data_IF_662796049029
#
_entry.id   IF_662796049029
#
_cell.length_a   1.000
_cell.length_b   1.000
_cell.length_c   1.000
_cell.angle_alpha   90.00
_cell.angle_beta   90.00
_cell.angle_gamma   90.00
#
_symmetry.space_group_name_H-M   'P 1'
#
loop_
_entity.id
_entity.type
_entity.pdbx_description
1 polymer ?
#
# COMPACT_ATOMS: atom_id res chain seq x y z
N UNK A 1 -15.84 -9.40 7.61
CA UNK A 1 -16.03 -8.82 6.71
C UNK A 1 -15.42 -8.70 5.43
N UNK A 2 -15.87 -10.16 4.85
CA UNK A 2 -14.92 -11.14 4.20
C UNK A 2 -15.06 -10.22 2.63
N UNK A 3 -15.88 -9.13 2.04
CA UNK A 3 -15.22 -8.25 1.21
C UNK A 3 -14.29 -7.59 1.14
N UNK A 4 -14.13 -6.63 2.46
CA UNK A 4 -13.06 -5.52 3.05
C UNK A 4 -11.64 -6.36 3.03
N UNK A 5 -11.70 -7.98 3.43
CA UNK A 5 -10.53 -8.19 3.95
C UNK A 5 -10.07 -8.42 1.83
N UNK A 6 -11.18 -9.29 1.52
CA UNK A 6 -10.67 -8.93 -0.47
C UNK A 6 -10.38 -8.32 -0.79
N UNK A 7 -10.96 -6.77 -0.35
CA UNK A 7 -10.56 -5.15 -1.23
C UNK A 7 -8.82 -5.49 -0.84
N UNK A 8 -8.42 -5.49 0.77
CA UNK A 8 -7.19 -4.73 1.05
C UNK A 8 -6.45 -5.80 0.72
N UNK A 9 -6.36 -7.28 0.24
CA UNK A 9 -5.39 -8.54 -0.57
C UNK A 9 -5.37 -8.17 -1.57
N UNK A 10 -6.60 -7.59 -2.74
CA UNK A 10 -6.02 -7.12 -3.53
C UNK A 10 -5.24 -6.26 -4.10
N UNK A 11 -5.29 -5.04 -3.03
CA UNK A 11 -4.84 -3.65 -3.54
C UNK A 11 -3.35 -4.22 -3.06
N UNK A 12 -2.44 -5.24 -2.09
CA UNK A 12 -1.59 -5.57 -2.00
C UNK A 12 -1.00 -6.37 -2.77
N UNK A 13 -1.44 -7.45 -3.40
CA UNK A 13 -0.95 -8.29 -4.21
C UNK A 13 -1.14 -7.52 -5.99
N UNK A 14 -1.53 -6.28 -5.99
CA UNK A 14 -1.30 -5.08 -7.32
C UNK A 14 -0.45 -4.93 -7.03
N UNK A 15 0.21 -4.21 -6.02
CA UNK A 15 1.51 -3.23 -5.36
C UNK A 15 2.65 -4.18 -5.52
N UNK A 16 2.21 -5.40 -5.21
CA UNK A 16 3.44 -6.93 -5.10
C UNK A 16 3.89 -6.81 -6.73
N UNK A 17 3.12 -7.35 -7.65
CA UNK A 17 2.95 -7.25 -8.78
C UNK A 17 3.55 -6.14 -9.49
N UNK A 18 3.27 -5.05 -9.11
CA UNK A 18 4.10 -3.83 -9.96
C UNK A 18 5.84 -3.99 -9.28
N UNK A 19 5.83 -4.10 -8.21
CA UNK A 19 7.30 -4.29 -7.59
C UNK A 19 7.61 -5.21 -8.22
N UNK A 20 7.42 -6.07 -8.62
CA UNK A 20 8.04 -7.64 -9.19
C UNK A 20 8.57 -6.97 -10.92
N UNK A 21 7.63 -6.06 -11.50
CA UNK A 21 7.94 -5.92 -12.62
C UNK A 21 8.51 -4.69 -12.65
N UNK A 22 8.96 -3.51 -11.92
CA UNK A 22 9.53 -2.02 -12.17
C UNK A 22 10.36 -1.83 -10.92
N UNK A 23 10.08 -2.46 -10.19
CA UNK A 23 10.86 -2.40 -8.17
C UNK A 23 10.63 -1.47 -7.72
N UNK A 24 9.49 -0.86 -8.09
CA UNK A 24 8.92 0.21 -6.81
C UNK A 24 7.35 0.57 -7.43
N UNK A 25 6.41 0.47 -6.35
CA UNK A 25 5.11 0.93 -6.54
C UNK A 25 4.54 1.82 -5.84
N UNK A 26 3.85 2.90 -5.46
CA UNK A 26 3.12 3.72 -4.48
C UNK A 26 1.61 3.80 -4.83
N UNK A 27 0.67 4.51 -3.86
CA UNK A 27 -0.09 4.39 -3.81
C UNK A 27 -0.71 5.49 -2.87
N UNK A 28 -1.99 6.39 -2.82
CA UNK A 28 -2.54 7.07 -1.75
C UNK A 28 -3.89 6.72 -1.45
N UNK A 29 -4.52 7.38 -0.55
CA UNK A 29 -5.80 6.97 -0.05
C UNK A 29 -6.81 8.25 -1.04
N UNK A 30 -5.94 9.23 -1.59
CA UNK A 30 -6.70 9.80 -2.76
C UNK A 30 -6.58 9.88 -4.51
N UNK A 31 -6.39 8.31 -4.79
CA UNK A 31 -6.53 7.76 -5.59
C UNK A 31 -7.44 8.17 -6.60
N UNK A 32 -7.18 8.95 -7.86
CA UNK A 32 -8.31 8.87 -8.84
C UNK A 32 -9.40 9.68 -8.86
N UNK A 33 -10.39 9.28 -7.60
CA UNK A 33 -11.97 9.56 -7.34
C UNK A 33 -12.25 10.71 -6.03
N UNK A 34 -11.39 10.85 -5.34
CA UNK A 34 -11.50 10.96 -3.90
C UNK A 34 -10.56 10.19 -2.86
N UNK A 35 -11.08 10.54 -1.86
CA UNK A 35 -10.57 9.85 0.21
C UNK A 35 -11.28 8.22 -0.41
N UNK A 36 -9.94 7.04 -0.14
CA UNK A 36 -10.48 6.15 0.03
C UNK A 36 -10.40 5.70 1.66
N UNK A 37 -11.65 5.74 1.88
CA UNK A 37 -11.91 5.14 3.21
C UNK A 37 -11.35 4.23 4.43
N UNK A 38 -11.24 3.04 3.27
CA UNK A 38 -11.17 1.70 3.86
C UNK A 38 -9.57 1.69 3.96
N UNK A 39 -8.52 1.92 2.41
CA UNK A 39 -7.30 2.46 2.51
C UNK A 39 -7.13 3.17 3.78
N UNK A 40 -7.61 4.48 4.09
CA UNK A 40 -7.48 5.06 4.83
C UNK A 40 -7.29 4.35 6.36
N UNK A 41 -8.81 3.81 6.75
CA UNK A 41 -8.79 2.61 7.72
C UNK A 41 -7.70 2.01 8.30
N UNK A 42 -7.39 1.07 7.50
CA UNK A 42 -6.64 0.03 7.28
C UNK A 42 -5.48 0.36 7.03
N UNK A 43 -4.55 1.30 7.06
CA UNK A 43 -3.09 1.74 6.76
C UNK A 43 -2.15 1.33 7.58
N UNK A 44 -2.26 1.06 8.66
CA UNK A 44 -1.49 0.45 9.31
C UNK A 44 -1.21 -1.14 9.10
N UNK A 45 -2.44 -1.95 9.05
CA UNK A 45 -2.22 -3.06 8.80
C UNK A 45 -2.19 -3.43 6.77
N UNK A 46 -1.91 -2.59 6.21
CA UNK A 46 -1.34 -2.64 4.37
C UNK A 46 0.06 -2.48 5.10
N UNK A 47 0.56 -1.16 5.38
CA UNK A 47 2.02 -0.91 5.72
C UNK A 47 2.91 -2.59 6.61
N UNK A 48 2.05 -2.75 7.65
CA UNK A 48 2.75 -4.27 7.93
C UNK A 48 2.65 -4.96 7.94
N UNK A 49 2.02 -5.52 6.61
CA UNK A 49 1.97 -6.95 5.96
C UNK A 49 3.04 -6.27 5.04
N UNK A 50 3.37 -5.03 4.04
CA UNK A 50 4.41 -5.11 3.14
C UNK A 50 5.57 -5.46 3.93
N UNK A 51 5.97 -4.57 5.39
CA UNK A 51 6.63 -4.42 5.57
C UNK A 51 7.24 -6.18 6.14
N UNK A 52 6.21 -6.75 6.55
CA UNK A 52 6.38 -8.34 6.96
C UNK A 52 6.68 -9.10 5.45
N UNK A 53 6.80 -8.85 4.93
CA UNK A 53 6.68 -9.41 3.69
C UNK A 53 8.14 -9.21 2.95
N UNK A 54 8.79 -7.74 3.70
CA UNK A 54 10.27 -7.84 2.96
C UNK A 54 10.67 -6.29 2.25
N UNK A 55 9.31 -6.15 2.17
CA UNK A 55 9.06 -4.69 1.51
C UNK A 55 9.98 -3.25 2.34
N UNK A 56 10.71 -2.46 1.56
CA UNK A 56 10.87 -1.32 2.08
C UNK A 56 9.73 -0.47 2.08
N UNK A 57 8.84 -0.15 2.83
CA UNK A 57 7.54 0.93 2.95
C UNK A 57 8.00 2.77 3.52
N UNK A 58 7.68 3.30 2.46
CA UNK A 58 7.43 5.34 3.48
C UNK A 58 6.09 5.37 2.84
N UNK A 59 6.19 6.34 3.89
CA UNK A 59 4.69 6.59 4.29
C UNK A 59 4.45 8.59 4.45
N UNK A 60 3.73 9.43 3.91
CA UNK A 60 3.39 11.03 4.59
C UNK A 60 2.27 10.50 4.73
N UNK A 61 1.81 11.44 5.71
CA UNK A 61 0.40 11.85 5.77
C UNK A 61 0.61 13.04 5.47
N UNK A 62 -0.25 13.94 4.46
CA UNK A 62 -0.11 15.53 4.00
C UNK A 62 -1.59 15.90 4.11
N UNK A 63 -2.73 16.62 4.95
CA UNK A 63 -3.66 17.19 4.39
C UNK A 63 -4.66 16.32 4.53
N UNK A 64 -4.49 15.18 5.40
CA UNK A 64 -5.50 13.91 5.61
C UNK A 64 -5.23 12.93 4.47
N UNK A 65 -4.72 13.36 3.75
CA UNK A 65 -3.87 12.22 2.49
C UNK A 65 -2.88 11.17 2.98
N UNK A 66 -2.77 10.06 3.10
CA UNK A 66 -1.57 9.17 3.07
C UNK A 66 -0.82 8.82 1.79
N UNK A 67 0.05 9.38 1.80
CA UNK A 67 0.81 8.94 1.00
C UNK A 67 1.96 7.52 0.91
N UNK A 68 2.05 6.31 -0.14
CA UNK A 68 2.87 5.26 0.51
C UNK A 68 3.36 4.95 -0.71
N UNK A 69 5.07 5.03 -0.66
CA UNK A 69 5.79 4.11 -1.52
C UNK A 69 6.45 3.01 -1.14
N UNK A 70 6.43 2.41 -1.63
CA UNK A 70 7.11 0.88 -1.73
C UNK A 70 8.09 0.35 -2.68
N UNK A 71 9.03 0.12 -2.07
CA UNK A 71 10.37 -0.18 -3.20
C UNK A 71 10.73 -1.98 -2.42
N UNK A 72 11.34 -2.43 -3.62
CA UNK A 72 11.90 -4.17 -3.56
C UNK A 72 13.49 -3.86 -2.22
N UNK A 73 12.84 -4.84 -1.43
CA UNK A 73 14.33 -4.40 -0.40
C UNK A 73 15.18 -5.60 -0.81
N UNK A 74 16.22 -4.45 -1.88
CA UNK A 74 17.62 -5.26 -2.37
C UNK A 74 19.09 -5.28 -1.52
N UNK A 75 18.37 -5.86 0.03
CA UNK A 75 19.73 -6.22 0.82
C UNK A 75 20.58 -7.37 0.17
N UNK A 76 21.77 -6.69 -0.03
CA UNK A 76 22.80 -7.25 -0.45
C UNK A 76 23.53 -7.93 0.45
#
# INVERSE_FOLDING_TARGET
MKELKEKLNKNISYHIDRIAKTGSSSFSTCDYRGWDKDIWNHRHSIIDKLVSTGYCVESAVNHGVLDVTITANLEL
#
